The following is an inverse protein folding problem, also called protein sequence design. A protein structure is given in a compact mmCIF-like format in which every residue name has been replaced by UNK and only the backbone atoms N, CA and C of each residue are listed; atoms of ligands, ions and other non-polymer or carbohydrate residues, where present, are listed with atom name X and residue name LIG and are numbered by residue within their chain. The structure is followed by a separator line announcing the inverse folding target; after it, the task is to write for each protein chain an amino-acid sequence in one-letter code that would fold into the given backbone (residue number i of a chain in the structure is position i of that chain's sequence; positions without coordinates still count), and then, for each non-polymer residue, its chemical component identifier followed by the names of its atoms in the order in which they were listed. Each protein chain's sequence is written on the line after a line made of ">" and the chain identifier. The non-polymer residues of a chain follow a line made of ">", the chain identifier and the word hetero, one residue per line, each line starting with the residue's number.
data_IF_913700714157
#
_entry.id   IF_913700714157
#
_cell.length_a   1.000
_cell.length_b   1.000
_cell.length_c   1.000
_cell.angle_alpha   90.00
_cell.angle_beta   90.00
_cell.angle_gamma   90.00
#
_symmetry.space_group_name_H-M   'P 1'
#
loop_
_entity.id
_entity.type
_entity.pdbx_description
1 polymer ?
#
# COMPACT_ATOMS: atom_id res chain seq x y z
N UNK A 1 -58.95 -25.31 -45.05
CA UNK A 1 -57.84 -23.83 -45.47
C UNK A 1 -56.42 -24.06 -45.29
N UNK A 2 -55.40 -24.55 -46.06
CA UNK A 2 -53.87 -24.82 -46.14
C UNK A 2 -53.57 -23.15 -46.27
N UNK A 3 -52.78 -23.03 -45.94
CA UNK A 3 -52.02 -21.76 -45.97
C UNK A 3 -50.85 -21.78 -45.61
N UNK A 4 -49.87 -22.66 -46.66
CA UNK A 4 -48.62 -22.28 -46.38
C UNK A 4 -47.79 -20.82 -46.50
N UNK A 5 -46.42 -20.44 -45.63
CA UNK A 5 -46.04 -19.47 -45.78
C UNK A 5 -44.28 -19.69 -45.85
N UNK A 6 -43.77 -19.61 -46.75
CA UNK A 6 -42.16 -19.64 -46.74
C UNK A 6 -41.67 -18.43 -46.36
N UNK A 7 -40.25 -18.91 -45.36
CA UNK A 7 -38.86 -18.53 -45.41
C UNK A 7 -38.84 -17.42 -44.05
N UNK A 8 -37.09 -17.17 -43.81
CA UNK A 8 -36.17 -17.40 -44.31
C UNK A 8 -35.40 -18.24 -43.31
N UNK A 9 -34.01 -18.55 -43.05
CA UNK A 9 -33.42 -19.30 -42.59
C UNK A 9 -32.48 -17.68 -41.92
N UNK A 10 -32.55 -17.86 -41.03
CA UNK A 10 -32.05 -17.08 -39.58
C UNK A 10 -30.23 -17.53 -39.49
N UNK A 11 -29.30 -16.99 -40.50
CA UNK A 11 -27.95 -17.43 -40.07
C UNK A 11 -27.59 -16.60 -38.69
N UNK A 12 -27.50 -18.13 -37.87
CA UNK A 12 -26.83 -17.53 -36.76
C UNK A 12 -25.17 -17.54 -36.82
N UNK A 13 -25.08 -15.97 -36.60
CA UNK A 13 -23.45 -15.92 -36.73
C UNK A 13 -23.22 -15.89 -35.34
N UNK A 14 -22.23 -17.78 -35.43
CA UNK A 14 -21.48 -17.54 -34.29
C UNK A 14 -20.22 -16.86 -34.41
N UNK A 15 -20.29 -16.37 -33.64
CA UNK A 15 -19.45 -14.92 -33.13
C UNK A 15 -18.60 -15.96 -32.43
N UNK A 16 -17.14 -17.24 -33.20
CA UNK A 16 -15.97 -17.70 -32.37
C UNK A 16 -15.30 -16.93 -32.24
N UNK A 17 -14.96 -15.76 -30.96
CA UNK A 17 -14.35 -15.17 -30.67
C UNK A 17 -13.08 -16.07 -29.81
N UNK A 18 -12.01 -16.58 -30.94
CA UNK A 18 -10.95 -17.08 -30.68
C UNK A 18 -9.89 -16.07 -30.01
N UNK A 19 -10.10 -15.76 -28.44
CA UNK A 19 -9.25 -15.20 -27.76
C UNK A 19 -7.86 -15.71 -27.69
N UNK A 20 -7.28 -15.04 -28.69
CA UNK A 20 -6.10 -15.47 -28.34
C UNK A 20 -5.47 -14.83 -26.95
N UNK A 21 -5.83 -15.74 -26.24
CA UNK A 21 -4.76 -15.64 -25.04
C UNK A 21 -3.56 -15.99 -25.51
N UNK A 22 -2.89 -14.67 -25.81
CA UNK A 22 -1.46 -14.62 -25.78
C UNK A 22 -1.39 -14.17 -24.31
N UNK A 23 -0.90 -14.71 -23.75
CA UNK A 23 0.63 -14.69 -22.46
C UNK A 23 1.59 -14.63 -23.38
N UNK A 24 1.47 -13.49 -23.59
CA UNK A 24 2.77 -13.35 -24.17
C UNK A 24 3.79 -12.95 -23.03
N UNK A 25 4.60 -14.37 -22.39
CA UNK A 25 6.01 -14.33 -21.14
C UNK A 25 6.99 -13.67 -21.46
N UNK A 26 6.82 -12.60 -20.90
CA UNK A 26 7.98 -11.95 -20.87
C UNK A 26 9.10 -12.18 -21.02
N UNK A 27 9.72 -13.21 -21.66
CA UNK A 27 10.38 -14.04 -21.44
C UNK A 27 11.91 -13.96 -22.28
N UNK A 28 11.98 -12.80 -22.96
CA UNK A 28 13.43 -11.78 -22.88
C UNK A 28 13.82 -11.02 -21.67
N UNK A 29 15.10 -11.58 -21.31
CA UNK A 29 15.87 -11.17 -20.43
C UNK A 29 15.91 -8.99 -21.02
N UNK A 30 16.15 -8.48 -20.31
CA UNK A 30 16.03 -6.86 -20.51
C UNK A 30 17.36 -6.62 -21.18
N UNK A 31 17.49 -6.16 -22.62
CA UNK A 31 18.47 -5.82 -23.34
C UNK A 31 19.59 -5.43 -22.62
N UNK A 32 20.72 -6.04 -22.57
CA UNK A 32 21.85 -5.35 -21.75
C UNK A 32 22.40 -3.86 -21.85
N UNK A 33 22.32 -3.56 -22.99
CA UNK A 33 22.69 -2.46 -23.22
C UNK A 33 21.97 -1.40 -22.89
N UNK A 34 20.63 -1.86 -22.76
CA UNK A 34 19.26 -0.59 -22.28
C UNK A 34 19.63 -0.40 -20.29
N UNK A 35 19.99 -2.06 -20.24
CA UNK A 35 20.16 -1.92 -18.44
C UNK A 35 21.62 -1.29 -18.24
N UNK A 36 22.66 -1.12 -18.67
CA UNK A 36 23.73 -0.31 -18.98
C UNK A 36 23.09 1.25 -18.95
N UNK A 37 22.90 1.28 -19.88
CA UNK A 37 22.08 2.47 -20.10
C UNK A 37 21.62 3.20 -19.08
N UNK A 38 20.58 2.67 -18.73
CA UNK A 38 19.98 3.00 -17.26
C UNK A 38 20.55 2.94 -16.13
N UNK A 39 20.97 2.41 -15.27
CA UNK A 39 22.20 1.92 -14.83
C UNK A 39 22.92 3.56 -14.48
N UNK A 40 23.52 4.01 -15.66
CA UNK A 40 24.35 5.59 -15.72
C UNK A 40 23.12 6.49 -15.64
N UNK A 41 22.21 6.35 -15.28
CA UNK A 41 21.13 7.53 -14.98
C UNK A 41 20.38 7.01 -13.80
N UNK A 42 20.77 6.49 -12.98
CA UNK A 42 20.71 6.51 -11.30
C UNK A 42 21.63 6.84 -10.40
N UNK A 43 21.05 6.86 -9.65
CA UNK A 43 22.62 7.40 -8.48
C UNK A 43 22.97 6.47 -8.01
N UNK A 44 24.19 7.05 -7.76
CA UNK A 44 25.46 5.44 -7.08
C UNK A 44 24.83 4.95 -5.99
N UNK A 45 24.13 5.65 -4.90
CA UNK A 45 23.16 4.71 -4.02
C UNK A 45 21.58 5.30 -4.12
N UNK A 46 21.15 4.05 -3.46
CA UNK A 46 19.15 4.14 -3.86
C UNK A 46 18.88 5.46 -2.93
N UNK A 47 18.01 5.92 -3.56
CA UNK A 47 17.53 7.25 -2.36
C UNK A 47 15.91 7.06 -2.47
N UNK A 48 15.59 7.18 -1.28
CA UNK A 48 13.58 7.21 -0.90
C UNK A 48 13.28 8.88 -1.12
N UNK A 49 12.00 8.85 -1.65
CA UNK A 49 11.24 10.37 -1.33
C UNK A 49 11.23 10.88 -0.16
N UNK A 50 11.82 12.32 -0.54
CA UNK A 50 11.60 13.33 0.81
C UNK A 50 13.08 12.94 1.38
N UNK A 51 13.31 14.03 2.40
CA UNK A 51 14.56 14.00 3.89
C UNK A 51 14.73 13.19 4.52
N UNK A 52 15.69 12.29 4.83
CA UNK A 52 15.89 11.61 6.07
C UNK A 52 15.81 12.69 7.43
N UNK A 53 15.51 11.72 8.85
CA UNK A 53 15.58 12.95 9.71
C UNK A 53 16.87 12.84 10.33
N UNK A 54 17.78 12.95 9.61
CA UNK A 54 19.09 13.05 9.96
C UNK A 54 19.27 14.58 9.10
N UNK A 55 18.77 14.69 8.49
CA UNK A 55 19.28 16.05 7.23
C UNK A 55 18.50 17.19 8.02
N UNK A 56 18.71 17.41 9.03
CA UNK A 56 18.42 18.67 10.08
C UNK A 56 17.95 20.14 9.36
N UNK A 57 18.87 20.32 8.67
CA UNK A 57 19.20 21.56 7.51
C UNK A 57 17.56 21.15 6.85
N UNK A 58 17.17 20.77 6.23
CA UNK A 58 15.90 20.36 5.37
C UNK A 58 14.61 20.54 6.78
N UNK A 59 14.52 19.97 8.04
CA UNK A 59 13.75 20.10 8.35
C UNK A 59 13.49 21.29 9.75
N UNK A 60 14.22 21.45 9.99
CA UNK A 60 14.69 22.57 11.39
C UNK A 60 13.72 24.17 10.56
N UNK A 61 14.15 24.46 9.86
CA UNK A 61 13.25 25.30 9.01
C UNK A 61 11.81 25.31 9.07
N UNK A 62 10.95 24.13 8.65
CA UNK A 62 9.86 23.42 8.87
C UNK A 62 8.98 23.24 10.00
N UNK A 63 10.18 22.92 10.41
CA UNK A 63 9.98 22.76 12.29
C UNK A 63 9.82 24.30 13.26
N UNK A 64 10.04 25.14 12.44
CA UNK A 64 9.31 26.55 12.99
C UNK A 64 7.92 26.82 12.68
N UNK A 65 7.54 26.36 12.30
CA UNK A 65 5.81 26.98 11.58
C UNK A 65 4.99 27.01 12.54
N UNK A 66 3.93 27.18 12.66
CA UNK A 66 2.79 26.73 13.51
C UNK A 66 2.12 25.74 12.97
N UNK A 67 2.01 25.18 11.94
CA UNK A 67 1.65 23.88 11.40
C UNK A 67 2.53 22.90 11.80
N UNK A 68 3.65 23.16 11.94
CA UNK A 68 4.38 21.75 12.67
C UNK A 68 4.40 21.85 14.07
N UNK A 69 3.77 22.48 15.15
CA UNK A 69 3.37 23.14 15.85
C UNK A 69 2.63 22.29 16.61
N UNK A 70 1.40 22.45 15.32
CA UNK A 70 -0.15 21.95 15.45
C UNK A 70 0.30 20.13 14.96
N UNK A 71 1.04 19.63 14.24
CA UNK A 71 1.32 18.64 14.28
C UNK A 71 1.83 17.75 15.28
N UNK A 72 2.81 18.39 15.85
CA UNK A 72 3.70 18.00 17.05
C UNK A 72 2.86 17.56 18.17
N UNK A 73 1.72 18.86 18.52
CA UNK A 73 0.18 18.33 19.18
C UNK A 73 -0.27 17.32 19.12
N UNK A 74 -1.00 17.68 17.88
CA UNK A 74 -1.77 16.05 17.37
C UNK A 74 -1.24 14.82 17.76
N UNK A 75 -0.02 14.98 17.31
CA UNK A 75 0.96 13.41 17.33
C UNK A 75 1.03 13.04 18.83
N UNK A 76 1.30 14.17 20.19
CA UNK A 76 1.18 14.36 21.68
C UNK A 76 0.27 13.60 22.09
N UNK A 77 -1.68 13.96 22.01
CA UNK A 77 -2.75 13.87 22.06
C UNK A 77 -2.98 12.11 21.52
N UNK A 78 -2.17 11.47 20.20
CA UNK A 78 -2.49 10.58 19.90
C UNK A 78 -1.51 9.56 21.34
N UNK A 79 -0.75 9.77 22.00
CA UNK A 79 0.23 8.70 22.81
C UNK A 79 -0.68 8.07 23.80
N UNK A 80 -0.82 6.80 24.44
CA UNK A 80 -0.88 5.88 24.88
C UNK A 80 -2.85 5.80 24.64
N UNK A 81 -3.08 5.98 23.38
CA UNK A 81 -4.30 6.16 23.05
C UNK A 81 -4.32 4.69 22.08
N UNK A 82 -5.37 3.95 22.60
CA UNK A 82 -4.96 2.88 21.57
C UNK A 82 -5.06 2.66 20.35
N UNK A 83 -4.38 2.09 19.01
CA UNK A 83 -4.78 1.64 18.10
C UNK A 83 -6.02 1.85 17.57
N UNK A 84 -6.94 2.67 16.97
CA UNK A 84 -8.01 1.91 15.99
C UNK A 84 -8.24 0.41 15.46
N UNK A 85 -8.84 -0.39 16.35
CA UNK A 85 -8.79 -2.14 15.90
C UNK A 85 -9.49 -1.97 14.23
N UNK A 86 -9.18 -2.58 13.43
CA UNK A 86 -9.44 -3.45 12.29
C UNK A 86 -10.21 -5.10 12.39
N UNK A 87 -11.24 -5.14 13.07
CA UNK A 87 -11.69 -6.58 13.79
C UNK A 87 -12.24 -6.78 12.15
N UNK A 88 -12.25 -8.15 12.18
CA UNK A 88 -13.01 -9.01 10.84
C UNK A 88 -14.33 -8.67 10.64
N UNK A 89 -15.26 -8.68 11.91
CA UNK A 89 -16.69 -8.03 11.73
C UNK A 89 -16.63 -6.70 10.70
N UNK A 90 -15.95 -6.33 10.80
CA UNK A 90 -15.69 -4.43 10.52
C UNK A 90 -15.34 -4.50 8.87
N UNK A 91 -14.40 -5.57 8.51
CA UNK A 91 -14.06 -5.96 7.60
C UNK A 91 -15.51 -6.21 6.19
N UNK A 92 -15.75 -7.46 7.42
CA UNK A 92 -16.97 -8.20 6.50
C UNK A 92 -18.18 -7.59 6.10
N UNK A 93 -18.35 -6.29 7.09
CA UNK A 93 -19.33 -5.41 6.71
C UNK A 93 -19.65 -5.16 5.46
N UNK A 94 -18.72 -4.41 4.18
CA UNK A 94 -18.90 -4.44 3.11
C UNK A 94 -19.76 -5.80 2.57
N UNK A 95 -19.33 -6.75 2.52
CA UNK A 95 -19.51 -8.32 1.94
C UNK A 95 -20.91 -8.59 2.49
N UNK A 96 -21.25 -8.14 3.77
CA UNK A 96 -22.73 -8.45 4.38
C UNK A 96 -23.92 -7.37 3.67
N UNK A 97 -23.35 -6.07 3.78
CA UNK A 97 -24.40 -4.80 4.08
C UNK A 97 -24.20 -3.93 2.17
N UNK A 98 -22.78 -3.89 2.17
CA UNK A 98 -22.02 -3.03 0.53
C UNK A 98 -21.95 -1.24 1.32
N UNK A 99 -21.78 -1.78 2.95
CA UNK A 99 -21.38 -0.44 4.00
C UNK A 99 -19.72 0.01 3.64
N UNK A 100 -19.21 0.81 2.57
CA UNK A 100 -17.90 0.91 2.16
C UNK A 100 -17.33 1.73 3.79
N UNK A 101 -17.86 2.89 4.03
CA UNK A 101 -17.54 3.95 4.91
C UNK A 101 -17.29 3.60 6.27
N UNK A 102 -17.51 2.60 7.03
CA UNK A 102 -17.42 2.25 8.33
C UNK A 102 -15.46 1.65 8.33
N UNK A 103 -15.48 0.49 7.76
CA UNK A 103 -14.11 -0.38 8.04
C UNK A 103 -12.91 1.24 7.06
N UNK A 104 -13.14 1.63 5.76
CA UNK A 104 -12.43 2.43 5.70
C UNK A 104 -12.17 3.89 6.75
N UNK A 105 -13.17 4.28 7.09
CA UNK A 105 -12.81 5.57 8.57
C UNK A 105 -12.03 4.74 9.08
N UNK A 106 -12.03 3.16 9.85
CA UNK A 106 -10.76 2.93 10.94
C UNK A 106 -9.57 2.48 10.09
N UNK A 107 -9.37 2.27 8.99
CA UNK A 107 -8.36 2.55 8.15
C UNK A 107 -7.63 3.43 7.78
N UNK A 108 -8.64 4.55 7.77
CA UNK A 108 -8.08 5.98 7.37
C UNK A 108 -7.73 6.45 9.00
N UNK A 109 -8.40 6.42 9.65
CA UNK A 109 -7.78 7.08 11.44
C UNK A 109 -6.86 6.35 11.93
N UNK A 110 -6.26 4.76 11.57
CA UNK A 110 -5.18 3.82 11.41
C UNK A 110 -3.74 4.77 10.81
N UNK A 111 -3.98 5.52 9.50
CA UNK A 111 -2.97 5.85 8.57
C UNK A 111 -2.24 7.26 8.68
N UNK A 112 -3.62 8.27 9.00
CA UNK A 112 -3.62 8.88 9.26
C UNK A 112 -2.85 9.95 11.18
N UNK A 113 -3.33 8.77 11.93
CA UNK A 113 -2.17 8.35 13.60
C UNK A 113 -0.68 8.15 13.05
N UNK A 114 -0.54 7.14 11.87
CA UNK A 114 1.52 6.77 12.09
C UNK A 114 1.81 8.08 10.96
N UNK A 115 0.96 8.36 10.20
CA UNK A 115 1.33 9.52 9.62
C UNK A 115 1.91 11.28 10.41
N UNK A 116 0.85 11.00 11.27
CA UNK A 116 1.49 12.35 12.23
C UNK A 116 2.16 12.34 13.52
N UNK A 117 2.30 10.79 13.90
CA UNK A 117 3.61 10.58 14.69
C UNK A 117 4.90 10.34 14.04
N UNK A 118 4.68 10.16 12.48
CA UNK A 118 5.99 9.93 11.95
C UNK A 118 6.53 11.55 11.76
N UNK A 119 5.63 12.16 10.84
CA UNK A 119 5.71 13.74 11.08
C UNK A 119 6.53 14.52 12.20
N UNK A 120 5.60 14.37 12.97
CA UNK A 120 6.44 14.92 14.79
C UNK A 120 7.44 14.59 14.65
N UNK A 121 7.84 13.44 15.26
CA UNK A 121 9.05 12.50 14.99
C UNK A 121 10.20 13.42 14.37
N UNK A 122 9.86 13.55 12.88
CA UNK A 122 10.98 14.17 11.67
C UNK A 122 11.19 15.36 12.29
N UNK A 123 10.34 15.85 12.78
CA UNK A 123 10.23 17.90 13.17
C UNK A 123 10.79 17.96 14.31
N UNK A 124 10.39 17.76 15.17
CA UNK A 124 11.53 17.29 16.77
C UNK A 124 12.88 16.73 16.90
N UNK A 125 12.80 15.59 16.26
CA UNK A 125 14.24 14.24 16.35
C UNK A 125 14.65 14.01 18.17
N UNK A 126 13.56 13.90 18.87
CA UNK A 126 13.51 13.25 20.43
C UNK A 126 13.30 12.17 21.06
N UNK A 127 12.84 11.42 19.87
CA UNK A 127 12.81 9.52 19.95
C UNK A 127 11.72 9.67 20.79
N UNK A 128 10.69 10.47 21.45
CA UNK A 128 9.35 10.26 22.37
C UNK A 128 8.05 9.09 21.68
N UNK A 129 8.16 9.63 20.01
CA UNK A 129 7.22 9.05 18.97
C UNK A 129 7.65 7.75 18.71
N UNK A 130 9.00 7.45 18.76
CA UNK A 130 9.46 6.08 18.35
C UNK A 130 8.98 4.57 18.64
N UNK A 131 8.72 4.77 19.99
CA UNK A 131 7.79 3.43 20.56
C UNK A 131 6.17 3.55 19.93
N UNK A 132 6.20 4.56 19.82
CA UNK A 132 4.25 4.13 18.89
C UNK A 132 4.49 4.34 17.48
N UNK A 133 5.36 4.54 16.69
CA UNK A 133 5.23 4.51 15.44
C UNK A 133 5.96 3.09 15.38
N UNK A 134 6.63 2.57 16.02
CA UNK A 134 7.39 1.34 15.70
C UNK A 134 5.43 0.11 16.19
N UNK A 135 5.22 0.59 17.25
CA UNK A 135 4.02 -0.02 17.64
C UNK A 135 2.91 -0.24 16.07
N UNK A 136 2.92 0.73 15.54
CA UNK A 136 1.90 1.23 13.90
C UNK A 136 2.46 0.59 13.14
N UNK A 137 3.85 0.62 12.79
CA UNK A 137 4.52 -0.28 12.08
C UNK A 137 4.44 -2.01 11.39
N UNK A 138 4.33 -2.59 12.64
CA UNK A 138 4.34 -3.44 13.51
C UNK A 138 2.58 -3.88 13.04
N UNK A 139 1.86 -3.00 13.56
CA UNK A 139 0.48 -2.97 13.58
C UNK A 139 -0.17 -2.90 12.49
N UNK A 140 0.71 -2.55 11.56
CA UNK A 140 0.43 -2.09 9.99
C UNK A 140 0.80 -3.84 9.16
N UNK A 141 1.72 -4.03 9.31
CA UNK A 141 2.42 -5.65 8.93
C UNK A 141 1.47 -6.33 9.10
N UNK A 142 1.00 -6.72 10.11
CA UNK A 142 0.22 -7.61 11.16
C UNK A 142 -1.55 -7.63 10.63
N UNK A 143 -1.83 -6.77 9.69
CA UNK A 143 -3.44 -6.34 9.14
C UNK A 143 -3.29 -7.46 7.92
N UNK A 144 -4.36 -8.65 8.22
CA UNK A 144 -4.83 -9.69 7.06
C UNK A 144 -4.51 -9.16 5.89
N UNK A 145 -4.92 -8.08 5.29
CA UNK A 145 -4.25 -7.37 3.63
C UNK A 145 -4.07 -6.09 4.29
N UNK A 146 -3.83 -5.42 2.82
CA UNK A 146 -3.91 -4.19 2.53
C UNK A 146 -4.59 -3.49 1.88
N UNK A 147 -5.87 -4.91 1.16
CA UNK A 147 -6.58 -3.84 0.12
C UNK A 147 -7.78 -3.65 1.14
N UNK A 148 -8.85 -3.00 0.55
CA UNK A 148 -10.36 -2.37 1.10
C UNK A 148 -10.63 -3.02 1.17
N UNK A 149 -11.99 -3.93 1.92
CA UNK A 149 -12.80 -4.64 1.77
C UNK A 149 -13.75 -4.20 0.53
N UNK A 150 -14.26 -3.06 0.02
CA UNK A 150 -14.78 -2.97 -1.15
C UNK A 150 -13.92 -3.60 -2.56
N UNK A 151 -12.79 -3.52 -2.62
CA UNK A 151 -11.92 -4.28 -3.40
C UNK A 151 -11.48 -5.30 -3.45
N UNK A 152 -12.46 -6.40 -2.11
CA UNK A 152 -11.99 -7.79 -1.75
C UNK A 152 -13.42 -8.86 -1.17
N UNK A 153 -13.93 -8.13 -3.38
CA UNK A 153 -15.26 -9.09 -3.06
C UNK A 153 -15.56 -10.22 -2.55
N UNK A 154 -14.45 -11.20 -3.16
CA UNK A 154 -14.33 -12.74 -3.73
C UNK A 154 -14.22 -12.96 -1.73
N UNK A 155 -13.44 -11.98 -1.14
CA UNK A 155 -12.71 -12.30 0.22
C UNK A 155 -11.45 -13.14 0.21
N UNK A 156 -10.62 -13.22 -1.20
CA UNK A 156 -9.32 -13.85 -1.33
C UNK A 156 -8.40 -13.25 -0.78
N UNK A 157 -8.20 -12.32 -1.03
CA UNK A 157 -7.37 -11.34 0.56
C UNK A 157 -7.42 -11.24 2.02
N UNK A 158 -8.81 -11.49 2.25
CA UNK A 158 -8.94 -11.33 3.69
C UNK A 158 -8.47 -13.00 4.22
N UNK A 159 -9.20 -13.48 3.66
CA UNK A 159 -8.84 -15.04 3.70
C UNK A 159 -7.30 -15.49 3.76
N UNK A 160 -6.48 -15.03 2.90
CA UNK A 160 -5.11 -15.20 3.01
C UNK A 160 -4.70 -15.83 1.44
N UNK A 161 -5.66 -16.72 0.90
CA UNK A 161 -5.65 -17.15 -0.44
C UNK A 161 -5.14 -16.41 -1.42
N UNK A 162 -5.23 -15.32 -1.91
CA UNK A 162 -4.72 -14.71 -2.72
C UNK A 162 -3.60 -12.74 -1.98
N UNK A 163 -3.05 -12.67 -2.76
CA UNK A 163 -2.16 -10.97 -2.04
C UNK A 163 -2.73 -10.50 -3.99
N UNK A 164 -3.38 -9.10 -3.99
CA UNK A 164 -3.70 -8.37 -4.55
C UNK A 164 -2.67 -6.82 -4.91
N UNK A 165 -2.55 -6.58 -5.47
CA UNK A 165 -1.68 -5.13 -5.63
C UNK A 165 -2.88 -4.47 -6.63
N UNK A 166 -3.21 -3.65 -5.80
CA UNK A 166 -4.08 -2.46 -5.97
C UNK A 166 -3.75 -1.23 -5.28
N UNK A 167 -4.31 0.18 -5.85
CA UNK A 167 -4.42 1.22 -5.01
C UNK A 167 -3.79 1.53 -3.71
N UNK A 168 -4.25 0.98 -3.09
CA UNK A 168 -4.61 0.85 -1.86
C UNK A 168 -3.53 0.37 -0.85
N UNK A 169 -2.84 -1.19 -1.40
CA UNK A 169 -1.87 -1.70 -0.84
C UNK A 169 -0.41 -1.70 -1.47
N UNK A 170 -0.61 -0.86 -2.36
CA UNK A 170 0.59 0.05 -3.25
C UNK A 170 1.18 1.31 -2.59
N UNK A 171 -0.25 1.97 -2.02
CA UNK A 171 -0.16 3.21 -1.13
C UNK A 171 0.40 3.10 0.22
N UNK A 172 -0.06 1.86 0.96
CA UNK A 172 0.49 1.37 2.33
C UNK A 172 1.88 0.58 2.07
N UNK A 173 2.83 0.14 1.05
CA UNK A 173 3.78 -0.08 0.76
C UNK A 173 4.89 0.78 0.56
N UNK A 174 4.38 1.96 -0.07
CA UNK A 174 4.54 3.09 -0.36
C UNK A 174 5.31 4.12 0.96
N UNK A 175 3.98 4.04 1.61
CA UNK A 175 4.09 4.62 3.08
C UNK A 175 5.11 3.76 3.58
N UNK A 176 5.11 2.93 4.08
CA UNK A 176 6.28 1.86 5.20
C UNK A 176 7.36 1.91 4.30
N UNK A 177 7.55 2.19 3.55
CA UNK A 177 8.90 2.12 2.54
C UNK A 177 9.69 3.46 2.61
N UNK A 178 8.57 4.68 2.37
CA UNK A 178 8.79 6.02 3.03
C UNK A 178 9.52 6.53 4.76
N UNK A 179 9.03 6.04 5.16
CA UNK A 179 9.15 5.86 6.71
C UNK A 179 10.43 5.27 6.85
N UNK A 180 10.42 4.34 6.48
CA UNK A 180 11.53 3.17 6.97
C UNK A 180 13.09 3.92 6.40
N UNK A 181 12.61 4.98 5.10
CA UNK A 181 13.98 5.55 4.88
C UNK A 181 14.12 6.73 5.58
N UNK A 182 13.00 7.20 6.05
CA UNK A 182 13.01 8.81 6.63
C UNK A 182 13.46 9.13 8.39
N UNK A 183 13.20 7.23 8.75
CA UNK A 183 13.82 7.12 10.17
C UNK A 183 15.01 5.88 10.12
N UNK A 184 15.25 5.88 9.18
CA UNK A 184 16.01 4.29 9.00
C UNK A 184 17.39 4.33 10.32
N UNK A 185 17.66 5.44 10.90
CA UNK A 185 19.18 5.76 11.53
C UNK A 185 18.49 5.64 13.21
N UNK A 186 16.65 5.33 13.17
CA UNK A 186 15.87 5.62 14.36
C UNK A 186 15.04 4.31 14.82
N UNK A 187 14.79 3.71 13.92
CA UNK A 187 14.01 2.51 13.71
C UNK A 187 14.86 1.39 14.22
N UNK A 188 14.01 0.78 15.12
CA UNK A 188 15.17 -0.81 15.49
C UNK A 188 15.20 -1.29 14.32
N UNK A 189 16.26 -2.61 14.27
CA UNK A 189 16.48 -3.06 13.27
C UNK A 189 15.40 -4.30 13.34
N UNK A 190 14.75 -4.64 13.91
CA UNK A 190 13.69 -5.77 13.83
C UNK A 190 11.82 -5.53 13.25
N UNK A 191 12.23 -3.68 13.30
CA UNK A 191 11.09 -3.45 13.15
C UNK A 191 10.94 -3.49 11.18
N UNK A 192 12.08 -2.86 11.17
CA UNK A 192 13.21 -2.30 9.94
C UNK A 192 12.90 -3.89 9.01
N UNK A 193 13.21 -4.55 9.54
CA UNK A 193 13.11 -6.34 8.63
C UNK A 193 12.40 -6.51 8.29
N UNK A 194 11.25 -6.70 9.44
CA UNK A 194 9.40 -6.82 9.15
C UNK A 194 8.80 -6.21 8.27
N UNK A 195 9.00 -5.02 8.01
CA UNK A 195 8.77 -3.62 7.37
C UNK A 195 8.66 -4.05 5.80
N UNK A 196 10.35 -4.33 5.68
CA UNK A 196 10.96 -4.38 4.24
C UNK A 196 10.28 -6.44 3.93
N UNK A 197 10.32 -7.39 5.07
CA UNK A 197 9.56 -8.79 4.52
C UNK A 197 8.12 -8.29 4.16
N UNK A 198 7.30 -7.79 4.85
CA UNK A 198 5.94 -7.30 3.96
C UNK A 198 5.73 -6.66 2.88
N UNK A 199 6.96 -5.82 2.74
CA UNK A 199 6.21 -5.07 1.27
C UNK A 199 7.06 -6.01 0.04
N UNK A 200 8.14 -6.72 0.69
CA UNK A 200 8.87 -7.65 -0.06
C UNK A 200 7.23 -8.62 -0.67
N UNK A 201 7.03 -9.10 0.21
CA UNK A 201 5.37 -10.28 0.32
C UNK A 201 4.50 -9.58 -0.36
N UNK A 202 4.23 -8.52 -0.35
CA UNK A 202 2.63 -7.85 -0.57
C UNK A 202 2.70 -7.06 -1.62
N UNK A 203 4.16 -6.21 -2.49
CA UNK A 203 4.56 -5.44 -3.24
C UNK A 203 5.48 -6.13 -4.14
N UNK A 204 6.38 -6.13 -4.14
CA UNK A 204 7.26 -6.66 -5.17
C UNK A 204 7.39 -8.03 -5.51
N UNK A 205 7.62 -9.14 -4.71
CA UNK A 205 7.04 -10.59 -4.99
C UNK A 205 6.24 -10.97 -6.04
N UNK A 206 4.52 -10.15 -5.60
CA UNK A 206 4.06 -10.32 -6.59
C UNK A 206 3.84 -9.65 -7.96
N UNK A 207 4.39 -8.63 -8.09
CA UNK A 207 4.76 -7.77 -8.99
C UNK A 207 5.61 -8.26 -10.38
N UNK A 208 6.83 -8.79 -9.63
CA UNK A 208 7.70 -9.78 -10.23
C UNK A 208 7.48 -10.75 -10.86
N UNK A 209 6.42 -11.39 -9.97
CA UNK A 209 5.42 -12.64 -11.06
C UNK A 209 4.72 -12.86 -11.48
N UNK A 210 3.96 -11.38 -11.94
CA UNK A 210 3.28 -10.84 -13.08
C UNK A 210 3.40 -10.55 -13.93
N UNK A 211 5.26 -10.22 -14.38
CA UNK A 211 5.60 -9.45 -15.38
C UNK A 211 6.44 -10.80 -15.98
#
# INVERSE_FOLDING_TARGET
>A
MRISFHSPLAAALTVVILGVAGSAAWSAAPDAGRVEAIATMLPEASRGVGRPIDDRAAWEPVAKSDEAAKTIRQAESLLGTPIPEITDELFLDYSRTGNRTRCQSVIGRRRSRLNALVLAECLENRGRFLPEIEKMLLATCDEKTWVLPAHDRGLTNFEGTQITIDLRSSAVGWTLATIDYWLAARLSPPVRQRVAEEIERRVFTPFELMV
#
